data_IF_176271577987
#
_entry.id   IF_176271577987
#
_cell.length_a   1.000
_cell.length_b   1.000
_cell.length_c   1.000
_cell.angle_alpha   90.00
_cell.angle_beta   90.00
_cell.angle_gamma   90.00
#
_symmetry.space_group_name_H-M   'P 1'
#
loop_
_entity.id
_entity.type
_entity.pdbx_description
1 polymer ?
#
# COMPACT_ATOMS: atom_id res chain seq x y z
N UNK A 1 -5.18 5.18 -6.38
CA UNK A 1 -4.14 5.40 -5.62
C UNK A 1 -2.96 4.44 -5.50
N UNK A 2 -2.31 3.94 -4.92
CA UNK A 2 -1.58 3.04 -4.35
C UNK A 2 -1.89 1.17 -5.60
N UNK A 3 -2.84 1.05 -4.80
CA UNK A 3 -3.69 -0.43 -5.33
C UNK A 3 -4.09 -0.45 -6.58
N UNK A 4 -4.62 0.88 -7.22
CA UNK A 4 -5.05 0.56 -8.56
C UNK A 4 -4.02 0.78 -9.47
N UNK A 5 -2.92 1.38 -8.92
CA UNK A 5 -1.74 1.80 -10.26
C UNK A 5 -0.79 0.32 -9.46
N UNK A 6 -0.68 -0.21 -8.44
CA UNK A 6 -0.11 -1.27 -8.71
C UNK A 6 -0.82 -2.75 -9.00
N UNK A 7 -1.67 -2.44 -9.50
CA UNK A 7 -2.51 -3.35 -10.54
C UNK A 7 -2.09 -3.56 -12.14
N UNK A 8 -2.15 -2.05 -12.45
CA UNK A 8 -1.10 -1.97 -13.51
C UNK A 8 0.41 -2.06 -13.51
N UNK A 9 0.94 -2.01 -12.84
CA UNK A 9 2.42 -2.50 -12.67
C UNK A 9 2.49 -3.92 -13.09
N UNK A 10 1.85 -4.65 -11.86
CA UNK A 10 1.74 -6.33 -11.73
C UNK A 10 1.16 -6.81 -13.02
N UNK A 11 0.24 -6.49 -13.72
CA UNK A 11 -0.43 -7.02 -15.14
C UNK A 11 0.96 -6.53 -16.29
N UNK A 12 2.11 -6.34 -15.83
CA UNK A 12 2.92 -6.44 -16.73
C UNK A 12 3.84 -7.88 -16.78
N UNK A 13 3.53 -8.51 -15.49
CA UNK A 13 3.62 -9.84 -15.61
C UNK A 13 2.81 -10.80 -16.84
N UNK A 14 3.74 -11.97 -17.16
CA UNK A 14 3.16 -13.04 -18.04
C UNK A 14 1.12 -13.41 -17.25
N UNK A 15 0.72 -12.70 -17.61
CA UNK A 15 -1.13 -13.15 -17.34
C UNK A 15 -1.34 -13.07 -16.51
N UNK A 16 -0.98 -12.45 -15.33
CA UNK A 16 -1.09 -12.75 -13.52
C UNK A 16 -2.35 -12.81 -13.12
N UNK A 17 -3.23 -13.87 -12.53
CA UNK A 17 -4.67 -13.49 -11.98
C UNK A 17 -4.96 -12.63 -10.49
N UNK A 18 -5.87 -12.19 -10.70
CA UNK A 18 -5.81 -11.55 -9.96
C UNK A 18 -6.96 -11.30 -8.77
N UNK A 19 -7.44 -11.13 -7.23
CA UNK A 19 -8.30 -11.29 -6.26
C UNK A 19 -8.32 -9.44 -5.76
N UNK A 20 -9.24 -8.93 -6.81
CA UNK A 20 -9.46 -7.52 -6.27
C UNK A 20 -10.22 -6.92 -4.67
N UNK A 21 -9.84 -6.72 -3.90
CA UNK A 21 -10.63 -6.54 -2.60
C UNK A 21 -10.57 -4.75 -1.87
N UNK A 22 -11.81 -4.01 -2.09
CA UNK A 22 -12.06 -2.68 -1.87
C UNK A 22 -13.63 -2.22 -1.66
N UNK A 23 -13.82 -1.85 -0.63
CA UNK A 23 -15.58 -1.75 0.23
C UNK A 23 -16.13 -0.73 -0.86
N UNK A 24 -14.94 0.40 -1.41
CA UNK A 24 -15.30 1.83 -1.95
C UNK A 24 -15.92 1.90 -3.15
N UNK A 25 -16.40 2.96 -3.26
CA UNK A 25 -16.76 3.71 -4.81
C UNK A 25 -15.94 4.91 -4.98
N UNK A 26 -15.56 4.70 -6.50
CA UNK A 26 -14.45 6.05 -6.73
C UNK A 26 -15.43 6.95 -6.58
N UNK A 27 -14.70 7.79 -5.95
CA UNK A 27 -14.74 9.40 -5.43
C UNK A 27 -14.23 10.75 -6.68
N UNK A 28 -14.94 11.66 -6.44
CA UNK A 28 -14.21 12.80 -7.40
C UNK A 28 -12.63 12.95 -6.76
N UNK A 29 -12.83 12.86 -5.18
CA UNK A 29 -11.51 12.99 -4.25
C UNK A 29 -10.56 12.17 -4.70
N UNK A 30 -10.64 10.82 -5.37
CA UNK A 30 -9.46 10.11 -5.79
C UNK A 30 -8.80 10.29 -7.16
N UNK A 31 -10.07 10.87 -7.51
CA UNK A 31 -9.41 10.89 -9.59
C UNK A 31 -8.06 11.27 -9.65
N UNK A 32 -7.81 12.28 -8.48
CA UNK A 32 -6.61 12.87 -9.02
C UNK A 32 -5.37 12.10 -8.54
N UNK A 33 -5.00 10.68 -8.21
CA UNK A 33 -4.10 9.55 -7.83
C UNK A 33 -5.17 7.88 -8.34
N UNK A 34 -6.17 8.01 -9.10
CA UNK A 34 -6.54 7.08 -8.81
C UNK A 34 -6.32 6.67 -10.34
N UNK A 35 -6.02 5.17 -10.91
CA UNK A 35 -5.66 4.77 -12.23
C UNK A 35 -6.97 4.89 -13.17
N UNK A 36 -8.26 4.68 -12.93
CA UNK A 36 -9.00 5.17 -13.31
C UNK A 36 -9.75 6.48 -13.43
N UNK A 37 -10.09 7.23 -14.72
CA UNK A 37 -10.42 8.51 -14.72
C UNK A 37 -11.76 8.85 -14.65
N UNK A 38 -12.22 9.98 -14.93
CA UNK A 38 -13.86 10.38 -14.56
C UNK A 38 -14.79 9.35 -14.95
N UNK A 39 -14.99 8.63 -15.88
CA UNK A 39 -15.27 7.31 -16.91
C UNK A 39 -15.84 6.59 -16.01
N UNK A 40 -14.77 6.43 -14.72
CA UNK A 40 -15.54 5.35 -13.97
C UNK A 40 -16.24 5.81 -12.16
N UNK A 41 -16.31 7.38 -12.11
CA UNK A 41 -16.86 7.75 -11.20
C UNK A 41 -17.83 7.05 -10.52
N UNK A 42 -18.70 6.84 -9.02
CA UNK A 42 -19.34 5.86 -9.11
C UNK A 42 -19.53 4.69 -8.81
N UNK A 43 -18.67 4.13 -9.88
CA UNK A 43 -18.45 2.42 -9.95
C UNK A 43 -17.77 2.13 -8.61
N UNK A 44 -18.08 0.62 -7.95
CA UNK A 44 -16.87 0.00 -7.03
C UNK A 44 -15.64 0.53 -7.65
N UNK A 45 -14.58 0.77 -6.80
CA UNK A 45 -13.01 0.54 -7.53
C UNK A 45 -12.66 -0.83 -8.33
N UNK A 46 -12.95 -1.98 -7.32
CA UNK A 46 -12.86 -3.15 -7.75
C UNK A 46 -13.01 -3.68 -9.17
N UNK A 47 -14.33 -3.46 -9.34
CA UNK A 47 -14.59 -3.60 -10.78
C UNK A 47 -14.54 -2.31 -11.59
N UNK A 48 -14.44 -1.28 -11.51
CA UNK A 48 -13.59 -0.50 -12.32
C UNK A 48 -12.26 -0.96 -12.83
N UNK A 49 -11.71 -1.27 -11.96
CA UNK A 49 -10.34 -2.16 -12.04
C UNK A 49 -10.10 -3.05 -13.15
N UNK A 50 -11.32 -4.00 -12.39
CA UNK A 50 -11.29 -5.55 -13.48
C UNK A 50 -11.87 -5.14 -14.94
N UNK A 51 -12.73 -4.09 -14.99
CA UNK A 51 -13.03 -3.52 -16.72
C UNK A 51 -12.04 -3.24 -17.44
N UNK A 52 -11.17 -2.50 -16.25
CA UNK A 52 -9.89 -1.55 -17.07
C UNK A 52 -8.62 -3.14 -17.32
N UNK A 53 -8.24 -3.66 -16.61
CA UNK A 53 -7.58 -5.06 -16.76
C UNK A 53 -8.18 -5.75 -17.91
N UNK A 54 -9.59 -6.22 -18.17
CA UNK A 54 -10.09 -7.34 -19.05
C UNK A 54 -9.83 -6.56 -20.64
N UNK A 55 -9.81 -5.23 -20.45
CA UNK A 55 -10.12 -4.19 -22.15
C UNK A 55 -8.36 -4.34 -22.36
N UNK A 56 -7.35 -4.75 -21.47
CA UNK A 56 -5.89 -4.90 -22.00
C UNK A 56 -6.20 -6.77 -22.40
N UNK A 57 -6.28 -7.57 -21.36
CA UNK A 57 -6.80 -9.09 -21.75
C UNK A 57 -7.83 -10.02 -21.06
N UNK A 58 -9.16 -9.72 -22.16
CA UNK A 58 -10.07 -10.36 -21.85
C UNK A 58 -9.95 -12.14 -21.22
N UNK A 59 -8.86 -12.15 -21.34
CA UNK A 59 -8.99 -13.77 -20.88
C UNK A 59 -8.38 -13.71 -19.46
N UNK A 60 -8.03 -13.35 -18.95
CA UNK A 60 -7.21 -12.72 -17.63
C UNK A 60 -7.93 -13.12 -16.32
N UNK A 61 -7.79 -14.02 -15.42
CA UNK A 61 -8.53 -14.23 -14.60
C UNK A 61 -8.82 -13.16 -13.13
N UNK A 62 -9.99 -12.70 -13.13
CA UNK A 62 -9.87 -11.94 -12.22
C UNK A 62 -11.24 -11.52 -11.48
N UNK A 63 -11.08 -12.09 -10.03
CA UNK A 63 -12.29 -11.93 -9.17
C UNK A 63 -12.66 -10.78 -7.93
N UNK A 64 -13.61 -10.52 -7.49
CA UNK A 64 -13.75 -8.81 -6.82
C UNK A 64 -14.60 -9.16 -6.05
N UNK A 65 -14.18 -8.09 -4.67
CA UNK A 65 -15.03 -8.47 -3.80
C UNK A 65 -15.37 -6.77 -3.35
N UNK A 66 -15.96 -6.41 -3.80
CA UNK A 66 -16.77 -4.70 -2.51
C UNK A 66 -17.23 -4.71 -1.35
N UNK A 67 -15.81 -5.23 -0.69
CA UNK A 67 -16.02 -5.88 0.80
C UNK A 67 -14.58 -5.56 1.53
N UNK A 68 -14.35 -5.57 2.97
CA UNK A 68 -13.19 -5.00 3.25
C UNK A 68 -12.29 -6.89 3.26
N UNK A 69 -11.31 -6.26 3.78
CA UNK A 69 -10.42 -7.61 3.61
C UNK A 69 -10.75 -8.35 5.10
N UNK A 70 -11.03 -7.57 6.03
CA UNK A 70 -11.14 -8.34 7.39
C UNK A 70 -12.56 -8.99 7.50
N UNK A 71 -13.45 -8.46 6.18
CA UNK A 71 -14.82 -9.44 6.71
C UNK A 71 -14.74 -10.92 5.43
N UNK A 72 -13.56 -10.49 4.28
CA UNK A 72 -13.43 -11.13 3.55
C UNK A 72 -12.62 -12.60 4.07
N UNK A 73 -11.34 -11.98 5.13
CA UNK A 73 -10.89 -13.13 5.64
C UNK A 73 -11.69 -13.74 6.63
N UNK A 74 -12.15 -13.46 7.60
CA UNK A 74 -13.19 -13.82 8.13
C UNK A 74 -14.21 -14.71 7.99
N UNK A 75 -14.77 -14.75 6.96
CA UNK A 75 -15.50 -15.65 6.01
C UNK A 75 -14.88 -16.73 5.64
N UNK A 76 -13.86 -16.45 4.44
CA UNK A 76 -13.33 -16.94 3.97
C UNK A 76 -11.58 -17.05 3.30
N UNK A 77 -10.83 -17.47 4.68
CA UNK A 77 -9.18 -17.35 4.72
C UNK A 77 -8.61 -18.12 3.58
N UNK A 78 -9.24 -19.41 3.46
CA UNK A 78 -8.70 -20.06 2.38
C UNK A 78 -8.83 -19.72 0.88
N UNK A 79 -9.95 -18.79 0.60
CA UNK A 79 -9.98 -18.16 -0.73
C UNK A 79 -8.73 -17.10 -1.17
N UNK A 80 -8.44 -17.03 0.24
CA UNK A 80 -6.84 -15.95 0.01
C UNK A 80 -5.91 -16.51 0.10
N UNK A 81 -5.62 -17.83 0.76
CA UNK A 81 -4.40 -18.69 1.06
C UNK A 81 -4.14 -19.15 -0.31
N UNK A 82 -4.72 -19.41 -1.65
CA UNK A 82 -4.81 -20.12 -2.59
C UNK A 82 -3.85 -19.20 -3.44
N UNK A 83 -3.51 -17.90 -3.25
CA UNK A 83 -2.71 -16.52 -3.87
C UNK A 83 -1.90 -16.89 -3.86
N UNK A 84 -0.37 -16.76 -4.55
CA UNK A 84 0.88 -16.22 -4.42
C UNK A 84 1.44 -15.72 -3.12
N UNK A 85 0.60 -14.33 -3.19
CA UNK A 85 1.08 -13.48 -2.55
C UNK A 85 -0.17 -12.60 -2.08
N UNK A 86 -0.41 -11.78 -0.83
CA UNK A 86 -1.63 -10.43 -0.95
C UNK A 86 -0.58 -9.26 -0.88
N UNK A 87 -1.38 -8.18 -1.34
CA UNK A 87 -0.79 -6.86 -1.28
C UNK A 87 -1.95 -5.71 -0.18
N UNK A 88 -1.56 -5.84 0.35
CA UNK A 88 -1.97 -4.52 1.85
C UNK A 88 -2.16 -3.26 1.26
N UNK A 89 -2.74 -2.42 1.00
CA UNK A 89 -2.77 -1.36 0.52
C UNK A 89 -3.56 -0.43 0.41
N UNK A 90 -4.08 -0.35 1.93
CA UNK A 90 -5.14 0.53 2.48
C UNK A 90 -4.94 1.69 3.35
N UNK A 91 -3.57 1.53 3.40
CA UNK A 91 -2.93 2.67 4.47
C UNK A 91 -3.95 2.49 5.93
N UNK A 92 -4.48 1.97 6.11
CA UNK A 92 -4.94 1.46 7.64
C UNK A 92 -4.53 0.66 8.17
N UNK A 93 -3.79 0.81 9.97
CA UNK A 93 -3.46 0.47 10.74
C UNK A 93 -4.08 -0.58 11.40
N UNK A 94 -6.00 -0.54 11.46
CA UNK A 94 -6.58 -1.79 11.67
C UNK A 94 -6.63 -2.90 10.77
N UNK A 95 -6.81 -2.20 9.77
CA UNK A 95 -6.38 -3.43 9.00
C UNK A 95 -4.75 -4.23 8.52
N UNK A 96 -3.78 -3.83 8.79
CA UNK A 96 -2.52 -4.00 9.21
C UNK A 96 -2.37 -4.74 10.23
N UNK A 97 -3.10 -4.57 11.51
CA UNK A 97 -2.88 -4.99 12.69
C UNK A 97 -3.88 -6.61 12.72
N UNK A 98 -4.90 -6.40 11.49
CA UNK A 98 -5.60 -7.13 11.76
C UNK A 98 -5.40 -8.60 11.18
N UNK A 99 -4.32 -8.10 9.65
CA UNK A 99 -3.74 -9.19 8.79
C UNK A 99 -2.83 -9.67 9.99
N UNK A 100 -2.27 -8.70 10.54
CA UNK A 100 -0.71 -9.54 11.31
C UNK A 100 -1.00 -10.49 12.58
N UNK A 101 -2.33 -10.11 12.90
CA UNK A 101 -3.21 -11.18 14.10
C UNK A 101 -3.28 -12.57 13.40
N UNK A 102 -4.17 -12.46 11.80
CA UNK A 102 -4.02 -13.70 10.79
C UNK A 102 -2.63 -14.70 10.42
N UNK A 103 -1.75 -14.26 10.30
CA UNK A 103 -0.49 -14.45 10.04
C UNK A 103 -0.27 -15.21 11.57
N UNK A 104 -0.26 -14.37 12.91
CA UNK A 104 -0.11 -15.19 13.97
C UNK A 104 -0.77 -15.93 14.48
N UNK A 105 -1.98 -16.22 14.14
CA UNK A 105 -2.64 -17.28 14.27
C UNK A 105 -2.90 -18.62 13.21
N UNK A 106 -1.67 -18.13 12.16
CA UNK A 106 -1.51 -19.48 11.25
C UNK A 106 -2.70 -19.28 10.10
N UNK A 107 -3.89 -17.97 10.33
CA UNK A 107 -4.98 -18.36 9.35
C UNK A 107 -4.74 -17.80 8.29
N UNK A 108 -3.96 -16.73 7.83
CA UNK A 108 -3.30 -16.35 6.76
C UNK A 108 -1.64 -17.26 6.33
N UNK A 109 -1.54 -17.85 5.80
CA UNK A 109 0.14 -18.84 5.11
C UNK A 109 0.45 -18.40 4.23
N UNK A 110 -0.18 -17.16 3.53
CA UNK A 110 0.87 -16.78 2.72
C UNK A 110 1.56 -15.41 2.57
N UNK A 111 2.52 -15.16 1.69
CA UNK A 111 3.25 -13.73 1.63
C UNK A 111 2.54 -12.02 1.58
N UNK A 112 2.96 -11.72 2.46
CA UNK A 112 2.25 -10.35 2.78
C UNK A 112 3.08 -9.08 2.23
N UNK A 113 2.22 -8.04 1.66
CA UNK A 113 3.16 -6.77 1.43
C UNK A 113 2.27 -5.75 1.80
N UNK A 114 2.67 -5.37 2.40
CA UNK A 114 2.26 -3.75 3.19
C UNK A 114 2.70 -2.39 2.10
N UNK A 115 2.34 -1.56 1.68
CA UNK A 115 2.17 -1.01 1.23
C UNK A 115 1.65 0.81 1.07
N UNK A 116 2.48 1.75 1.52
CA UNK A 116 1.90 3.07 2.08
C UNK A 116 2.82 4.47 1.77
N UNK A 117 2.35 5.54 1.49
CA UNK A 117 3.38 6.24 1.27
C UNK A 117 2.90 7.38 2.70
N UNK A 118 3.98 8.31 2.93
CA UNK A 118 4.41 9.16 3.58
C UNK A 118 3.73 10.61 3.19
N UNK A 119 3.02 11.47 4.09
CA UNK A 119 2.63 12.61 3.50
C UNK A 119 3.85 13.43 2.38
N UNK A 120 3.04 14.10 1.22
CA UNK A 120 3.95 14.71 0.13
C UNK A 120 4.65 13.98 -0.81
N UNK A 121 4.21 12.62 -0.72
CA UNK A 121 5.52 11.31 -0.78
C UNK A 121 6.80 11.57 -0.86
N UNK A 122 7.05 12.16 0.26
CA UNK A 122 8.08 12.27 1.07
C UNK A 122 9.01 10.68 1.04
N UNK A 123 8.33 9.75 1.69
CA UNK A 123 8.46 8.09 0.97
C UNK A 123 7.23 7.71 0.65
N UNK A 124 7.93 5.98 0.41
CA UNK A 124 7.07 4.99 0.12
C UNK A 124 7.65 4.00 1.05
N UNK A 125 6.73 3.28 1.49
CA UNK A 125 6.91 1.97 2.22
C UNK A 125 7.00 0.86 1.79
N UNK A 126 7.52 -0.36 1.96
CA UNK A 126 7.11 -1.72 1.52
C UNK A 126 7.83 -2.56 2.69
N UNK A 127 6.68 -3.65 3.17
CA UNK A 127 7.44 -4.57 4.32
C UNK A 127 6.45 -5.58 3.43
N UNK A 128 7.67 -6.75 3.78
CA UNK A 128 7.25 -8.07 3.04
C UNK A 128 7.47 -8.66 4.25
N UNK A 129 6.68 -9.27 4.35
CA UNK A 129 6.40 -10.58 5.57
C UNK A 129 6.37 -11.81 4.86
N UNK A 130 6.86 -12.41 5.10
CA UNK A 130 7.34 -13.80 4.86
C UNK A 130 6.70 -15.01 6.03
N UNK A 131 5.57 -15.35 5.95
CA UNK A 131 4.76 -16.87 6.67
C UNK A 131 5.62 -17.50 7.19
N UNK A 132 6.92 -18.06 7.05
CA UNK A 132 7.82 -18.70 7.23
C UNK A 132 9.05 -18.02 8.39
N UNK A 133 9.08 -16.57 8.66
CA UNK A 133 9.77 -15.95 9.05
C UNK A 133 9.03 -15.71 10.59
N UNK A 134 9.86 -15.83 11.91
CA UNK A 134 9.00 -15.60 12.62
C UNK A 134 8.36 -14.42 13.42
N UNK A 135 7.36 -13.85 12.97
CA UNK A 135 6.76 -12.97 12.79
C UNK A 135 6.19 -12.07 13.95
N UNK A 136 6.12 -13.38 15.41
CA UNK A 136 6.11 -12.42 16.33
C UNK A 136 7.36 -11.77 17.08
N UNK A 137 8.56 -11.94 16.28
CA UNK A 137 9.95 -10.93 16.53
C UNK A 137 9.92 -9.74 15.64
N UNK A 138 8.89 -9.75 14.86
CA UNK A 138 8.84 -8.36 13.78
C UNK A 138 8.20 -7.27 14.23
N UNK A 139 8.78 -5.85 15.34
CA UNK A 139 8.45 -5.14 15.23
C UNK A 139 8.43 -3.83 14.48
N UNK A 140 6.85 -3.25 13.66
CA UNK A 140 6.75 -2.36 12.41
C UNK A 140 6.53 -0.93 13.04
N UNK A 141 6.48 -0.90 14.37
CA UNK A 141 5.74 0.23 14.84
C UNK A 141 6.42 0.84 16.24
N UNK A 142 7.14 1.85 16.54
CA UNK A 142 7.91 2.56 17.30
C UNK A 142 7.61 2.46 18.42
N UNK A 143 5.95 2.56 18.78
CA UNK A 143 5.82 2.34 19.95
C UNK A 143 3.79 1.96 19.69
N UNK A 144 3.12 1.14 20.85
CA UNK A 144 1.75 1.06 20.82
C UNK A 144 0.81 2.13 20.52
N UNK A 145 1.22 3.13 20.89
CA UNK A 145 0.22 4.49 21.08
C UNK A 145 -0.17 5.36 20.00
N UNK A 146 1.20 5.47 18.91
CA UNK A 146 1.20 5.99 17.83
C UNK A 146 0.94 4.83 16.70
N UNK A 147 1.44 3.87 16.63
CA UNK A 147 1.57 2.98 15.24
C UNK A 147 2.32 3.63 14.34
N UNK A 148 3.47 4.63 14.62
CA UNK A 148 3.75 5.81 13.82
C UNK A 148 5.45 4.53 13.34
N UNK A 149 5.30 4.20 12.13
CA UNK A 149 6.37 3.32 11.41
C UNK A 149 7.45 3.45 11.81
N UNK A 150 8.82 2.65 12.28
CA UNK A 150 9.71 2.75 13.11
C UNK A 150 11.08 3.20 11.56
N UNK A 151 10.95 3.35 10.80
CA UNK A 151 11.44 3.88 9.43
C UNK A 151 10.88 5.47 9.01
N UNK A 152 9.98 5.46 9.20
CA UNK A 152 9.49 6.86 9.09
C UNK A 152 10.94 7.59 8.70
N UNK A 153 10.25 9.01 7.24
CA UNK A 153 11.36 9.55 7.22
C UNK A 153 11.04 11.11 7.73
N UNK A 154 9.65 11.54 8.05
CA UNK A 154 9.20 12.02 8.86
C UNK A 154 9.32 12.20 10.20
N UNK A 155 9.66 12.77 10.60
CA UNK A 155 10.07 13.18 12.45
C UNK A 155 8.70 12.95 13.34
N UNK A 156 8.51 12.20 14.26
CA UNK A 156 7.49 11.80 14.71
C UNK A 156 6.55 12.63 15.64
N UNK A 157 7.25 13.77 16.14
CA UNK A 157 5.97 15.32 16.75
C UNK A 157 6.11 15.72 15.79
N UNK A 158 6.01 15.63 14.47
CA UNK A 158 5.18 16.77 13.02
C UNK A 158 3.43 15.92 13.25
N UNK A 159 3.78 13.97 13.22
CA UNK A 159 1.98 13.91 13.69
C UNK A 159 1.43 14.50 14.91
N UNK A 160 2.01 14.94 15.57
CA UNK A 160 1.70 15.12 16.99
C UNK A 160 1.24 17.00 16.65
N UNK A 161 1.63 17.76 16.48
CA UNK A 161 1.64 19.11 16.20
C UNK A 161 1.43 19.84 14.91
N UNK A 162 1.05 19.04 13.68
CA UNK A 162 0.46 19.10 12.44
C UNK A 162 -0.50 18.68 11.73
N UNK A 163 -1.45 17.68 12.44
CA UNK A 163 -2.33 16.84 12.00
C UNK A 163 -2.86 17.23 10.67
N UNK A 164 -3.64 18.59 10.75
CA UNK A 164 -4.02 19.02 9.51
C UNK A 164 -3.12 19.30 8.32
N UNK A 165 -1.82 19.62 8.32
CA UNK A 165 -1.18 20.10 7.54
C UNK A 165 -0.33 17.97 6.59
N UNK A 166 -1.22 17.53 6.88
CA UNK A 166 -0.84 16.00 6.62
C UNK A 166 -1.69 15.54 5.91
N UNK A 167 -3.42 15.82 5.99
CA UNK A 167 -4.61 15.24 5.46
C UNK A 167 -4.87 16.63 4.85
N UNK A 168 -5.31 15.88 3.23
CA UNK A 168 -6.37 17.13 2.63
C UNK A 168 -8.01 16.67 3.06
N UNK A 169 -8.89 17.94 3.32
CA UNK A 169 -10.36 17.55 3.87
C UNK A 169 -10.68 18.53 2.81
N UNK A 170 -11.37 18.07 1.20
CA UNK A 170 -12.28 19.17 0.05
C UNK A 170 -13.41 19.43 0.71
N UNK A 171 -13.58 20.84 0.85
CA UNK A 171 -14.61 21.47 1.19
C UNK A 171 -16.38 20.67 0.69
N UNK A 172 -16.99 20.08 1.73
CA UNK A 172 -18.07 19.21 1.17
C UNK A 172 -17.95 17.64 0.88
N UNK A 173 -17.09 17.13 1.31
CA UNK A 173 -16.71 15.31 1.43
C UNK A 173 -16.00 15.11 2.37
N UNK A 174 -16.33 14.12 3.55
CA UNK A 174 -16.17 13.51 4.71
C UNK A 174 -14.93 12.89 4.31
N UNK A 175 -13.96 13.11 3.33
CA UNK A 175 -12.99 12.16 3.08
C UNK A 175 -11.50 12.97 3.55
N UNK A 176 -10.99 12.65 4.69
CA UNK A 176 -9.37 12.56 4.44
C UNK A 176 -8.71 11.39 3.95
N UNK A 177 -7.66 12.51 3.09
CA UNK A 177 -6.48 11.22 2.37
C UNK A 177 -5.39 11.90 3.04
N UNK A 178 -3.96 11.58 2.69
CA UNK A 178 -2.67 11.99 2.87
C UNK A 178 -1.93 12.84 1.13
N UNK A 179 -2.02 13.83 1.58
CA UNK A 179 -1.22 14.55 0.74
C UNK A 179 -0.24 13.79 -0.34
N UNK A 180 -0.22 13.21 -1.71
CA UNK A 180 0.17 12.96 -2.52
C UNK A 180 -0.43 12.94 -4.02
N UNK A 181 0.60 12.85 -4.82
CA UNK A 181 0.18 12.96 -5.89
C UNK A 181 0.21 11.68 -6.69
N UNK A 182 -0.59 11.96 -8.02
CA UNK A 182 -0.59 10.50 -8.85
C UNK A 182 1.21 10.33 -9.12
N UNK A 183 1.84 10.93 -9.31
CA UNK A 183 3.35 11.58 -9.84
C UNK A 183 4.14 10.33 -9.00
N UNK A 184 3.97 10.70 -7.64
CA UNK A 184 4.73 10.63 -6.39
C UNK A 184 4.25 9.09 -6.00
N UNK A 185 3.21 8.54 -6.29
CA UNK A 185 2.39 6.99 -6.68
C UNK A 185 3.05 6.46 -7.41
N UNK A 186 3.60 6.68 -8.91
CA UNK A 186 4.37 6.19 -10.08
C UNK A 186 5.85 6.02 -9.88
N UNK A 187 6.23 7.39 -9.28
CA UNK A 187 7.74 7.06 -9.12
C UNK A 187 8.03 6.19 -7.97
N UNK A 188 7.46 5.99 -6.71
CA UNK A 188 7.75 4.85 -6.02
C UNK A 188 7.01 3.55 -6.73
N UNK A 189 6.16 3.14 -7.20
CA UNK A 189 5.96 1.92 -7.59
C UNK A 189 6.86 1.30 -9.39
N UNK A 190 7.87 2.58 -9.37
CA UNK A 190 8.24 2.28 -10.36
C UNK A 190 9.71 1.79 -9.78
N UNK A 191 9.90 2.57 -8.49
CA UNK A 191 11.39 2.59 -7.76
C UNK A 191 11.37 0.83 -7.25
N UNK A 192 10.17 0.48 -6.35
CA UNK A 192 10.34 -0.93 -5.43
C UNK A 192 9.47 -1.84 -6.53
N UNK A 193 9.02 -1.69 -7.95
CA UNK A 193 8.54 -2.84 -8.31
C UNK A 193 9.55 -4.04 -8.60
N UNK A 194 11.08 -3.43 -9.21
CA UNK A 194 12.05 -4.53 -9.45
C UNK A 194 12.16 -5.60 -8.11
N UNK A 195 11.76 -5.29 -6.41
CA UNK A 195 12.20 -5.68 -5.55
C UNK A 195 10.64 -6.69 -5.18
N UNK A 196 9.87 -5.62 -5.84
CA UNK A 196 8.42 -6.91 -5.81
C UNK A 196 9.08 -8.08 -6.44
N UNK A 197 9.02 -8.06 -8.19
CA UNK A 197 9.38 -8.95 -8.82
C UNK A 197 10.29 -10.06 -7.94
N UNK A 198 11.13 -9.04 -7.64
CA UNK A 198 12.36 -10.47 -6.87
C UNK A 198 11.81 -11.16 -5.99
N UNK A 199 11.22 -10.96 -5.04
CA UNK A 199 10.41 -11.05 -3.96
C UNK A 199 9.47 -12.39 -4.39
N UNK A 200 8.65 -12.27 -5.38
CA UNK A 200 7.55 -12.81 -5.85
C UNK A 200 8.83 -13.91 -6.53
N UNK A 201 9.58 -13.94 -7.31
CA UNK A 201 10.13 -14.96 -8.30
C UNK A 201 11.41 -16.16 -7.37
N UNK A 202 12.04 -15.60 -6.43
CA UNK A 202 12.97 -16.03 -5.66
C UNK A 202 12.47 -16.70 -4.53
N UNK A 203 11.00 -16.61 -4.44
CA UNK A 203 10.13 -17.46 -3.03
C UNK A 203 11.45 -16.94 -1.83
N UNK A 204 11.76 -15.53 -1.51
CA UNK A 204 12.50 -15.19 -0.21
C UNK A 204 11.78 -16.04 1.06
N UNK A 205 12.43 -16.26 2.14
CA UNK A 205 11.97 -16.76 3.11
C UNK A 205 11.84 -16.07 3.95
N UNK A 206 12.54 -14.70 4.41
CA UNK A 206 13.18 -13.80 5.07
C UNK A 206 11.97 -12.88 4.61
N UNK A 207 11.40 -12.11 5.56
CA UNK A 207 11.00 -10.60 5.78
C UNK A 207 11.51 -9.49 5.65
N UNK A 208 11.35 -8.69 4.73
CA UNK A 208 12.08 -7.53 4.13
C UNK A 208 11.38 -6.05 4.46
N UNK A 209 12.40 -5.04 4.99
CA UNK A 209 11.53 -3.65 4.81
C UNK A 209 12.38 -2.74 4.12
N UNK A 210 11.66 -2.00 3.39
CA UNK A 210 11.94 -1.08 2.03
C UNK A 210 11.21 0.56 2.18
N UNK A 211 12.20 1.37 2.05
CA UNK A 211 11.66 2.77 1.85
C UNK A 211 12.44 3.59 1.12
N UNK A 212 11.74 3.87 -0.13
CA UNK A 212 11.64 4.68 -0.74
C UNK A 212 11.70 6.10 -0.26
N UNK A 213 12.51 7.20 -1.12
CA UNK A 213 12.62 8.44 -0.38
C UNK A 213 12.08 9.47 -1.53
N UNK A 214 11.11 9.95 -1.47
CA UNK A 214 10.76 10.94 -2.41
C UNK A 214 11.92 12.51 -2.35
N UNK A 215 10.87 13.20 -3.15
CA UNK A 215 11.71 14.69 -2.91
C UNK A 215 11.85 15.36 -2.10
N UNK A 216 13.16 15.27 -1.81
CA UNK A 216 13.05 15.86 -0.33
C UNK A 216 13.16 17.46 -0.05
N UNK A 217 13.54 18.30 -1.10
CA UNK A 217 13.30 19.48 -1.18
C UNK A 217 11.36 20.10 -0.99
N UNK A 218 10.49 19.16 -0.77
CA UNK A 218 9.37 19.51 -0.33
C UNK A 218 8.69 19.39 1.02
N UNK A 219 10.13 18.48 1.46
CA UNK A 219 10.61 18.91 3.24
C UNK A 219 10.89 20.50 3.66
N UNK A 220 11.82 20.79 2.96
CA UNK A 220 12.18 22.26 3.18
C UNK A 220 11.24 22.99 2.86
N UNK A 221 10.61 22.77 1.54
CA UNK A 221 9.32 24.09 0.89
C UNK A 221 7.80 23.84 2.18
N UNK A 222 7.82 22.61 2.80
CA UNK A 222 6.77 22.96 3.70
C UNK A 222 7.29 22.84 5.21
N UNK A 223 8.51 23.24 5.25
CA UNK A 223 9.00 23.01 7.02
C UNK A 223 9.01 21.77 7.61
N UNK A 224 9.00 20.93 7.18
CA UNK A 224 8.86 19.29 7.62
C UNK A 224 9.91 18.71 7.95
N UNK A 225 9.97 18.58 9.41
CA UNK A 225 11.61 18.05 9.92
C UNK A 225 11.24 16.46 9.96
N UNK A 226 12.74 16.34 9.00
CA UNK A 226 12.98 14.77 8.55
C UNK A 226 13.74 13.96 9.73
N UNK A 227 14.07 12.68 10.32
CA UNK A 227 14.43 11.97 11.41
C UNK A 227 16.07 12.15 10.44
N UNK A 228 16.15 12.41 9.77
CA UNK A 228 17.76 12.07 9.12
C UNK A 228 17.96 12.80 7.65
N UNK A 229 19.02 13.53 7.27
CA UNK A 229 19.14 13.52 5.61
C UNK A 229 19.55 12.53 5.06
N UNK A 230 19.08 12.38 3.98
CA UNK A 230 18.53 11.24 3.02
C UNK A 230 18.63 11.96 1.49
N UNK A 231 19.05 11.35 0.50
CA UNK A 231 18.98 11.64 -0.65
C UNK A 231 17.69 11.57 -1.14
N UNK A 232 17.41 12.58 -2.09
CA UNK A 232 16.01 12.04 -2.80
C UNK A 232 15.95 11.08 -4.17
N UNK A 233 14.91 10.33 -4.45
CA UNK A 233 14.72 9.61 -5.04
C UNK A 233 15.72 8.13 -5.33
N UNK A 234 16.02 7.95 -3.99
CA UNK A 234 16.55 6.36 -3.43
C UNK A 234 15.94 5.37 -2.54
N UNK A 235 16.25 4.28 -2.94
CA UNK A 235 15.77 3.04 -2.31
C UNK A 235 16.59 2.67 -1.48
N UNK A 236 16.05 2.39 0.00
CA UNK A 236 16.72 2.00 1.10
C UNK A 236 16.56 0.53 1.46
N UNK A 237 16.95 -0.30 1.99
CA UNK A 237 16.44 -1.92 2.67
C UNK A 237 17.23 -1.65 3.62
N UNK A 238 16.04 -1.96 5.00
CA UNK A 238 16.06 -2.27 6.63
C UNK A 238 16.17 -3.53 7.20
N UNK A 239 17.07 -4.24 7.38
CA UNK A 239 16.73 -5.58 8.32
C UNK A 239 15.25 -5.79 9.62
N UNK A 240 14.62 -6.63 9.38
CA UNK A 240 13.42 -6.69 10.49
C UNK A 240 13.60 -7.38 11.55
#
# INVERSE_FOLDING_TARGET
SIGSNLCHFLNSANCPTFTLIDPDILSVDNIGRHLLGFNALYKHKVEGVKEYLKMIRPEQNISVFADSIESVLSKDAPLINKNDCLFLVTGNIMSELFIRKYQEEQLLTIPVFIIWLEPYGLAGHMVYLNPNSDLSKISLYSDQNTYLYKYNIIHKDEYNHSQNKFIKRDAGCNGAYTLYSNNDVMAFLSAIYPKINTLIRQKDSKSHCYRWNGDMSLAKKYQIRLVNEVSSFSLEEFSL
#
